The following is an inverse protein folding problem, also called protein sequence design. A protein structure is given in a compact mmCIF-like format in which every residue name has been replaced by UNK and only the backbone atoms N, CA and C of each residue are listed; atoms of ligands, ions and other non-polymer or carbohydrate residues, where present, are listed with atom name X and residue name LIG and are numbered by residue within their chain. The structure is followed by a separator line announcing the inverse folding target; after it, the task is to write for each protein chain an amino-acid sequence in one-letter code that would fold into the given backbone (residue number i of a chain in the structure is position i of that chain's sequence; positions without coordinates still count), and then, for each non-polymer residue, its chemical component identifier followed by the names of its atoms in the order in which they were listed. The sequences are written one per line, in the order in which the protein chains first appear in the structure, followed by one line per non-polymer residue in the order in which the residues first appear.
data_IF_457536578035
#
_entry.id   IF_457536578035
#
_cell.length_a   1.000
_cell.length_b   1.000
_cell.length_c   1.000
_cell.angle_alpha   90.00
_cell.angle_beta   90.00
_cell.angle_gamma   90.00
#
_symmetry.space_group_name_H-M   'P 1'
#
loop_
_entity.id
_entity.type
_entity.pdbx_description
1 polymer ?
#
# COMPACT_ATOMS: atom_id res chain seq x y z
N UNK A 1 -0.31 20.10 -13.36
CA UNK A 1 0.78 19.07 -12.88
C UNK A 1 1.19 18.34 -13.48
N UNK A 2 2.49 18.11 -13.76
CA UNK A 2 3.02 16.68 -14.28
C UNK A 2 2.58 15.88 -13.21
N UNK A 3 1.54 14.28 -13.91
CA UNK A 3 2.16 13.12 -13.17
C UNK A 3 2.79 12.50 -13.26
N UNK A 4 3.88 12.68 -12.85
CA UNK A 4 5.29 12.69 -12.70
C UNK A 4 5.28 11.79 -11.54
N UNK A 5 4.40 11.60 -10.40
CA UNK A 5 4.47 11.41 -9.16
C UNK A 5 4.28 10.02 -9.09
N UNK A 6 3.21 9.52 -10.00
CA UNK A 6 2.50 8.32 -9.94
C UNK A 6 3.61 7.08 -10.10
N UNK A 7 4.79 7.62 -10.65
CA UNK A 7 5.96 6.34 -10.82
C UNK A 7 6.91 6.65 -9.51
N UNK A 8 6.23 7.22 -8.29
CA UNK A 8 6.96 7.13 -6.96
C UNK A 8 6.66 5.76 -6.02
N UNK A 9 7.83 5.62 -5.58
CA UNK A 9 7.67 4.54 -4.35
C UNK A 9 7.76 5.34 -3.21
N UNK A 10 7.02 6.22 -2.70
CA UNK A 10 7.63 7.21 -0.96
C UNK A 10 7.62 6.28 0.38
N UNK A 11 6.25 5.41 -0.34
CA UNK A 11 6.18 4.15 0.97
C UNK A 11 7.02 3.47 0.96
N UNK A 12 7.75 2.94 -0.10
CA UNK A 12 8.72 2.14 -0.62
C UNK A 12 7.60 0.39 -0.60
N UNK A 13 6.52 0.73 -0.86
CA UNK A 13 5.64 -0.66 -1.28
C UNK A 13 5.88 -1.02 -2.34
N UNK A 14 6.47 -1.11 -3.46
CA UNK A 14 6.54 -1.78 -4.30
C UNK A 14 6.96 -3.59 -4.33
N UNK A 15 6.34 -4.14 -4.72
CA UNK A 15 5.41 -5.83 -5.01
C UNK A 15 4.95 -6.00 -3.25
N UNK A 16 5.04 -5.25 -2.83
CA UNK A 16 4.64 -5.74 -1.21
C UNK A 16 2.80 -6.17 -1.42
N UNK A 17 2.53 -7.24 -0.80
CA UNK A 17 1.17 -8.08 -0.83
C UNK A 17 0.36 -7.39 -0.52
N UNK A 18 -0.50 -7.14 -0.16
CA UNK A 18 -1.92 -6.72 0.69
C UNK A 18 -2.94 -7.73 1.19
N UNK A 19 -2.60 -8.13 2.41
CA UNK A 19 -3.45 -9.49 2.86
C UNK A 19 -4.84 -8.91 3.56
N UNK A 20 -5.26 -7.63 3.45
CA UNK A 20 -6.58 -7.37 3.53
C UNK A 20 -6.52 -5.84 4.23
N UNK A 21 -7.69 -5.40 4.21
CA UNK A 21 -8.15 -3.21 3.81
C UNK A 21 -9.26 -3.55 5.07
N UNK A 22 -9.12 -2.71 6.11
CA UNK A 22 -10.27 -1.75 6.64
C UNK A 22 -10.50 -0.66 6.38
N UNK A 23 -11.69 -0.65 6.65
CA UNK A 23 -12.03 0.93 6.18
C UNK A 23 -12.95 1.35 7.84
N UNK A 24 -12.48 1.99 8.82
CA UNK A 24 -13.74 2.41 9.89
C UNK A 24 -13.98 3.60 9.57
N UNK A 25 -15.12 3.78 9.64
CA UNK A 25 -15.54 5.39 9.79
C UNK A 25 -15.51 6.07 10.62
N UNK A 26 -15.69 5.48 12.05
CA UNK A 26 -16.17 5.76 13.60
C UNK A 26 -14.82 6.21 14.13
N UNK A 27 -13.64 5.50 13.96
CA UNK A 27 -11.99 6.07 14.23
C UNK A 27 -11.57 6.84 13.16
N UNK A 28 -12.18 6.97 11.75
CA UNK A 28 -11.53 7.74 10.20
C UNK A 28 -10.38 6.87 10.16
N UNK A 29 -9.92 5.85 10.01
CA UNK A 29 -9.48 5.09 9.90
C UNK A 29 -9.46 4.46 8.05
N UNK A 30 -8.24 4.33 8.13
CA UNK A 30 -7.64 2.92 6.54
C UNK A 30 -7.15 2.68 7.25
N UNK A 31 -6.92 1.11 7.05
CA UNK A 31 -5.54 0.41 7.36
C UNK A 31 -5.40 -0.75 6.17
N UNK A 32 -4.08 -1.25 5.72
CA UNK A 32 -3.91 -2.19 5.19
C UNK A 32 -3.13 -2.75 5.88
N UNK A 33 -3.57 -4.38 6.12
CA UNK A 33 -2.45 -5.37 6.55
C UNK A 33 -2.32 -5.74 5.44
N UNK A 34 -0.52 -6.27 5.11
CA UNK A 34 0.33 -6.46 4.45
C UNK A 34 1.70 -7.19 4.64
N UNK A 35 2.30 -8.02 3.80
CA UNK A 35 3.50 -8.18 3.56
C UNK A 35 4.30 -7.33 2.94
N UNK A 36 5.40 -6.78 3.67
CA UNK A 36 6.28 -5.68 3.23
C UNK A 36 7.36 -6.49 2.71
N UNK A 37 7.54 -6.29 1.27
CA UNK A 37 8.84 -6.49 0.88
C UNK A 37 9.88 -5.58 1.62
N UNK A 38 11.30 -6.77 2.33
CA UNK A 38 12.40 -5.95 2.71
C UNK A 38 13.67 -6.26 1.60
N UNK A 39 13.61 -7.33 0.65
CA UNK A 39 14.84 -7.60 -0.18
C UNK A 39 14.29 -8.84 -1.17
N UNK A 40 14.45 -8.23 -2.19
CA UNK A 40 14.93 -9.49 -3.03
C UNK A 40 15.87 -10.20 -3.08
N UNK A 41 15.90 -11.74 -3.13
CA UNK A 41 16.39 -12.61 -3.41
C UNK A 41 16.79 -13.92 -4.17
N UNK A 42 17.55 -13.54 -5.16
CA UNK A 42 17.73 -13.85 -6.02
C UNK A 42 18.55 -15.66 -5.52
N UNK A 43 17.53 -16.96 -6.59
CA UNK A 43 17.66 -17.88 -6.48
C UNK A 43 18.27 -18.77 -7.93
N UNK A 44 18.54 -19.85 -8.23
CA UNK A 44 19.53 -20.76 -9.09
C UNK A 44 20.32 -19.99 -9.93
N UNK A 45 21.17 -19.26 -9.20
CA UNK A 45 22.60 -18.36 -9.97
C UNK A 45 21.55 -17.37 -10.61
N UNK A 46 20.52 -16.63 -10.31
CA UNK A 46 19.60 -15.51 -10.60
C UNK A 46 18.70 -16.13 -11.94
N UNK A 47 18.53 -17.32 -12.09
CA UNK A 47 17.69 -17.35 -13.00
C UNK A 47 16.18 -17.47 -12.87
N UNK A 48 15.32 -17.36 -11.29
CA UNK A 48 14.44 -17.08 -10.73
C UNK A 48 14.88 -16.12 -9.08
N UNK A 49 14.06 -15.31 -8.63
CA UNK A 49 13.96 -14.40 -7.24
C UNK A 49 12.50 -14.67 -6.46
N UNK A 50 13.25 -14.39 -5.38
CA UNK A 50 11.86 -14.49 -4.29
C UNK A 50 11.99 -13.06 -3.52
N UNK A 51 11.02 -12.83 -2.62
CA UNK A 51 11.06 -12.20 -1.94
C UNK A 51 11.64 -12.07 -0.17
N UNK A 52 12.36 -11.87 0.80
CA UNK A 52 12.36 -11.43 1.80
C UNK A 52 11.12 -10.42 2.42
N UNK A 53 9.75 -10.95 3.11
CA UNK A 53 8.93 -10.16 3.39
C UNK A 53 8.71 -9.24 4.92
N UNK A 54 8.13 -8.70 5.60
CA UNK A 54 7.82 -8.95 6.50
C UNK A 54 6.55 -8.60 7.18
N UNK A 55 5.63 -8.91 7.98
CA UNK A 55 3.95 -8.73 8.39
C UNK A 55 4.13 -7.82 8.49
N UNK A 56 3.07 -6.79 8.31
CA UNK A 56 3.04 -5.11 9.07
C UNK A 56 1.60 -4.23 9.02
N UNK A 57 1.09 -3.10 8.73
CA UNK A 57 0.03 -2.31 8.87
C UNK A 57 0.17 -0.60 8.17
N UNK A 58 -0.12 -0.78 7.40
CA UNK A 58 -0.11 0.59 6.41
C UNK A 58 -1.37 1.32 7.40
N UNK A 59 -1.50 2.07 8.18
CA UNK A 59 -2.72 2.76 9.04
C UNK A 59 -2.45 4.37 8.67
N UNK A 60 -3.45 4.33 7.95
CA UNK A 60 -3.66 6.40 7.76
C UNK A 60 -4.99 7.05 8.47
N UNK A 61 -4.92 7.79 9.46
CA UNK A 61 -5.25 8.38 10.53
C UNK A 61 -6.38 9.85 10.29
N UNK A 62 -7.21 9.96 10.69
CA UNK A 62 -7.98 11.22 10.45
C UNK A 62 -8.47 11.24 9.06
N UNK A 63 -8.89 10.05 8.50
CA UNK A 63 -9.07 10.11 6.94
C UNK A 63 -10.23 10.70 6.39
N UNK A 64 -10.20 12.17 5.77
CA UNK A 64 -11.48 12.69 5.57
C UNK A 64 -11.88 12.44 3.25
N UNK A 65 -10.94 11.58 2.90
CA UNK A 65 -11.29 11.17 2.00
C UNK A 65 -10.34 9.66 1.16
N UNK A 66 -11.03 8.97 0.59
CA UNK A 66 -10.86 7.92 -0.23
C UNK A 66 -11.57 7.27 -1.67
N UNK A 67 -11.42 6.65 -2.44
CA UNK A 67 -12.03 6.25 -3.65
C UNK A 67 -11.55 4.49 -4.05
N UNK A 68 -11.56 4.45 -2.22
CA UNK A 68 -11.28 3.15 -2.83
C UNK A 68 -12.45 1.99 -3.40
N UNK A 69 -12.16 1.16 -4.27
CA UNK A 69 -13.25 0.48 -4.93
C UNK A 69 -12.57 -1.54 -4.72
N UNK A 70 -13.67 -1.82 -4.37
CA UNK A 70 -13.65 -3.22 -3.96
C UNK A 70 -13.56 -3.98 -5.32
N UNK A 71 -13.04 -4.48 -5.67
CA UNK A 71 -12.30 -5.43 -6.93
C UNK A 71 -11.46 -6.17 -7.26
N UNK A 72 -11.55 -7.66 -6.98
CA UNK A 72 -10.20 -8.14 -6.42
C UNK A 72 -10.35 -9.30 -8.04
N UNK A 73 -9.44 -9.59 -8.74
CA UNK A 73 -9.24 -11.04 -9.29
C UNK A 73 -9.46 -12.05 -8.58
N UNK A 74 -10.06 -13.41 -9.08
CA UNK A 74 -10.34 -14.11 -8.69
C UNK A 74 -9.38 -15.09 -8.26
N UNK A 75 -8.23 -15.86 -7.40
CA UNK A 75 -7.23 -15.90 -7.18
C UNK A 75 -6.09 -15.98 -7.30
N UNK A 76 -5.95 -14.40 -7.45
CA UNK A 76 -4.69 -13.33 -7.04
C UNK A 76 -5.07 -12.61 -6.19
N UNK A 77 -3.86 -12.27 -5.55
CA UNK A 77 -3.05 -11.33 -4.86
C UNK A 77 -3.32 -9.78 -5.18
N UNK A 78 -3.97 -8.82 -4.40
CA UNK A 78 -3.48 -7.41 -4.61
C UNK A 78 -1.96 -6.84 -3.90
N UNK A 79 -1.54 -6.50 -4.73
CA UNK A 79 0.07 -5.82 -4.80
C UNK A 79 0.00 -4.14 -4.66
N UNK A 80 1.32 -3.94 -3.58
CA UNK A 80 1.52 -2.14 -4.37
C UNK A 80 2.80 -2.25 -4.75
N UNK A 81 2.26 -1.64 -6.24
CA UNK A 81 2.86 -0.97 -7.14
C UNK A 81 3.70 0.38 -7.42
N UNK A 82 2.95 1.19 -6.84
CA UNK A 82 3.45 2.96 -6.83
C UNK A 82 2.75 3.30 -5.24
N UNK A 83 3.73 4.35 -4.83
CA UNK A 83 2.95 5.25 -4.01
C UNK A 83 3.92 6.01 -3.59
N UNK A 84 3.17 7.83 -3.36
CA UNK A 84 3.44 8.70 -3.67
C UNK A 84 2.98 9.64 -2.39
N UNK A 85 3.82 10.33 -1.65
CA UNK A 85 3.37 11.28 -0.52
C UNK A 85 3.10 12.92 -1.09
N UNK A 86 2.13 13.55 -1.19
CA UNK A 86 1.99 14.82 -2.27
C UNK A 86 1.44 15.69 -1.38
N UNK A 87 2.35 16.84 -0.47
CA UNK A 87 2.15 18.37 -0.02
C UNK A 87 1.31 19.15 -0.61
N UNK A 88 0.96 18.74 -1.79
CA UNK A 88 0.20 19.63 -2.53
C UNK A 88 -0.46 19.10 -4.14
N UNK A 89 -2.02 19.21 -4.32
CA UNK A 89 -2.47 18.91 -5.60
C UNK A 89 -3.93 19.44 -5.21
N UNK A 90 -4.52 19.42 -6.51
CA UNK A 90 -6.02 19.77 -6.78
C UNK A 90 -7.09 19.00 -5.84
N UNK A 91 -6.92 17.78 -5.57
CA UNK A 91 -7.26 16.62 -4.65
C UNK A 91 -7.39 17.44 -3.09
N UNK A 92 -6.03 17.72 -2.42
CA UNK A 92 -5.60 17.69 -1.05
C UNK A 92 -6.68 19.40 -0.98
N UNK A 93 -5.84 20.01 -1.88
CA UNK A 93 -6.58 21.64 -1.51
C UNK A 93 -7.96 21.83 -1.57
N UNK A 94 -9.24 21.03 -1.96
CA UNK A 94 -10.75 20.95 -1.85
C UNK A 94 -10.70 20.66 -0.22
N UNK A 95 -10.01 19.60 0.41
CA UNK A 95 -9.82 19.12 1.81
C UNK A 95 -9.74 20.39 2.71
N UNK A 96 -8.43 21.03 2.46
CA UNK A 96 -7.45 21.80 2.98
C UNK A 96 -8.85 22.84 3.53
N UNK A 97 -9.30 23.48 3.18
CA UNK A 97 -10.35 24.34 3.67
C UNK A 97 -11.10 23.47 4.85
N UNK A 98 -11.73 22.67 4.39
CA UNK A 98 -12.78 21.76 5.48
C UNK A 98 -11.70 21.13 6.94
N UNK A 99 -10.38 21.63 6.98
CA UNK A 99 -9.62 21.22 8.16
C UNK A 99 -8.96 21.75 8.73
N UNK A 100 -8.64 22.41 9.82
CA UNK A 100 -7.23 22.96 10.73
C UNK A 100 -6.11 22.03 10.94
N UNK A 101 -6.41 20.81 10.29
CA UNK A 101 -4.51 20.25 10.84
C UNK A 101 -4.05 20.24 9.32
N UNK A 102 -3.07 19.71 9.36
CA UNK A 102 -2.10 19.74 8.33
C UNK A 102 -2.51 18.09 7.68
N UNK A 103 -2.82 18.18 6.40
CA UNK A 103 -3.11 17.30 5.43
C UNK A 103 -2.02 16.32 4.28
N UNK A 104 -2.13 15.74 4.33
CA UNK A 104 -1.09 14.76 3.35
C UNK A 104 -2.22 14.34 1.95
N UNK A 105 -1.95 14.48 0.89
CA UNK A 105 -2.50 13.57 0.05
C UNK A 105 -1.42 11.99 -0.07
N UNK A 106 -2.07 11.07 -0.04
CA UNK A 106 -1.49 10.09 -0.53
C UNK A 106 -1.88 9.46 -1.44
N UNK A 107 -1.26 8.75 -2.86
CA UNK A 107 -1.80 8.04 -3.63
C UNK A 107 -1.17 6.72 -3.79
N UNK A 108 -1.53 5.51 -3.87
CA UNK A 108 -1.19 4.30 -3.73
C UNK A 108 -1.86 3.87 -5.39
N UNK A 109 -0.82 3.12 -6.32
CA UNK A 109 -0.84 2.44 -6.97
C UNK A 109 -1.08 0.55 -6.83
N UNK A 110 -2.25 0.37 -7.13
CA UNK A 110 -2.25 -1.28 -6.95
C UNK A 110 -2.49 -2.12 -7.52
N UNK A 111 -2.19 -3.17 -8.14
CA UNK A 111 -2.26 -3.90 -8.99
C UNK A 111 -3.35 -5.21 -8.03
N UNK A 112 -4.07 -5.56 -9.09
CA UNK A 112 -5.18 -6.33 -8.47
C UNK A 112 -5.08 -7.50 -9.21
N UNK A 113 -4.38 -7.84 -10.27
CA UNK A 113 -4.03 -9.23 -11.24
C UNK A 113 -4.77 -8.35 -12.45
N UNK A 114 -5.76 -8.42 -12.78
CA UNK A 114 -6.37 -7.81 -13.97
C UNK A 114 -6.32 -6.24 -14.35
N UNK A 115 -6.24 -6.03 -12.99
CA UNK A 115 -6.63 -4.44 -12.96
C UNK A 115 -5.65 -3.35 -12.19
N UNK A 116 -5.12 -2.38 -12.89
CA UNK A 116 -4.65 -1.39 -12.21
C UNK A 116 -5.36 -0.47 -11.23
N UNK A 117 -5.40 -0.12 -9.60
CA UNK A 117 -6.38 0.71 -9.41
C UNK A 117 -5.04 1.62 -9.07
N UNK A 118 -5.64 2.89 -9.53
CA UNK A 118 -5.39 4.24 -8.15
C UNK A 118 -6.15 4.49 -6.99
N UNK A 119 -5.45 4.74 -6.48
CA UNK A 119 -6.16 5.06 -4.65
C UNK A 119 -5.70 6.34 -4.53
N UNK A 120 -6.66 7.26 -4.18
CA UNK A 120 -6.05 8.44 -3.28
C UNK A 120 -7.00 8.79 -2.32
N UNK A 121 -5.60 8.75 -0.85
CA UNK A 121 -6.23 8.98 0.63
C UNK A 121 -5.77 10.37 1.06
N UNK A 122 -7.00 10.76 1.02
CA UNK A 122 -6.63 12.54 2.03
C UNK A 122 -6.58 12.35 3.72
N UNK A 123 -5.91 12.17 4.07
CA UNK A 123 -5.25 12.09 5.66
C UNK A 123 -4.76 12.93 6.55
N UNK A 124 -4.59 12.90 8.03
CA UNK A 124 -3.62 13.80 8.28
C UNK A 124 -2.31 13.20 8.56
N UNK A 125 -2.12 12.11 9.14
CA UNK A 125 -0.97 11.10 9.21
C UNK A 125 -1.17 9.76 8.92
N UNK A 126 0.41 9.11 8.39
CA UNK A 126 0.30 8.05 7.98
C UNK A 126 1.07 7.36 9.17
N UNK A 127 1.32 5.67 9.22
CA UNK A 127 1.92 4.83 9.77
C UNK A 127 2.50 4.10 9.36
N UNK A 128 3.38 3.14 9.48
CA UNK A 128 3.64 1.98 8.97
C UNK A 128 4.22 1.27 9.90
N UNK A 129 3.59 0.00 10.76
CA UNK A 129 4.10 -0.95 11.75
C UNK A 129 4.69 -1.75 10.92
N UNK A 130 5.69 -2.32 11.29
CA UNK A 130 6.33 -3.86 10.91
C UNK A 130 6.64 -5.08 12.03
N UNK A 131 6.30 -5.89 11.70
CA UNK A 131 6.64 -6.96 12.59
C UNK A 131 8.02 -7.24 12.62
N UNK A 132 8.75 -8.01 13.86
CA UNK A 132 9.97 -7.78 14.15
C UNK A 132 10.81 -9.46 13.04
N UNK A 133 9.47 -10.46 12.51
CA UNK A 133 9.89 -12.13 12.27
C UNK A 133 9.78 -11.12 10.61
N UNK A 134 11.29 -12.05 10.37
CA UNK A 134 11.11 -11.96 8.07
C UNK A 134 10.76 -13.36 7.80
N UNK A 135 9.98 -13.17 6.67
CA UNK A 135 9.69 -14.57 5.91
C UNK A 135 10.18 -14.56 4.56
N UNK A 136 10.41 -15.67 3.53
CA UNK A 136 10.15 -16.03 3.34
C UNK A 136 9.29 -16.07 2.19
N UNK A 137 9.01 -15.26 0.78
CA UNK A 137 7.74 -15.72 -0.11
C UNK A 137 7.82 -16.63 -1.15
N UNK A 138 7.02 -17.13 -0.92
CA UNK A 138 7.14 -18.81 -1.89
C UNK A 138 6.25 -18.40 -3.28
N UNK A 139 6.17 -18.99 -4.37
CA UNK A 139 5.61 -18.79 -5.55
C UNK A 139 4.04 -19.29 -5.05
N UNK A 140 3.57 -19.91 -4.43
CA UNK A 140 2.25 -20.61 -4.36
C UNK A 140 1.51 -19.27 -3.55
N UNK A 141 2.28 -18.31 -2.86
CA UNK A 141 1.49 -17.93 -1.35
C UNK A 141 0.51 -18.73 -0.40
N UNK A 142 1.11 -19.95 -0.38
CA UNK A 142 0.66 -21.12 0.21
C UNK A 142 1.12 -21.12 1.41
N UNK A 143 1.64 -19.91 1.94
CA UNK A 143 2.90 -19.97 3.30
C UNK A 143 2.47 -19.05 4.36
N UNK A 144 2.16 -18.63 5.22
CA UNK A 144 2.13 -18.41 6.79
C UNK A 144 2.64 -19.68 8.00
N UNK A 145 3.05 -20.94 7.54
CA UNK A 145 3.18 -21.71 7.96
C UNK A 145 4.01 -23.17 7.40
N UNK A 146 5.12 -23.16 7.34
CA UNK A 146 6.22 -23.85 7.21
C UNK A 146 7.77 -23.59 6.56
N UNK A 147 8.73 -24.20 6.39
CA UNK A 147 9.42 -24.77 7.61
C UNK A 147 9.71 -24.02 9.11
#
# INVERSE_FOLDING_TARGET
MNQEYKDYDDLQLYDSVIESLEINHKTRTLSFRLLKVVSRLDRNEGRNFTYKVKQGSLIFHSVLFTNFSYGLEWGEWSEFYRSAILDSSDLLNRFQNRSNKSLKHVYLGIDNGNEYREIDVICSKYEMQLEDQEFILHDDFDWLYEE
#
